data_IF_409253359796
#
_entry.id   IF_409253359796
#
_cell.length_a   1.000
_cell.length_b   1.000
_cell.length_c   1.000
_cell.angle_alpha   90.00
_cell.angle_beta   90.00
_cell.angle_gamma   90.00
#
_symmetry.space_group_name_H-M   'P 1'
#
loop_
_entity.id
_entity.type
_entity.pdbx_description
1 polymer ?
#
# COMPACT_ATOMS: atom_id res chain seq x y z
N UNK A 1 -9.96 -22.09 24.17
CA UNK A 1 -8.48 -21.70 24.64
C UNK A 1 -8.75 -20.23 24.27
N UNK A 2 -7.82 -19.87 25.62
CA UNK A 2 -8.05 -18.78 26.46
C UNK A 2 -6.62 -17.72 25.76
N UNK A 3 -6.62 -16.38 25.77
CA UNK A 3 -5.83 -15.12 25.77
C UNK A 3 -5.96 -14.89 24.46
N UNK A 4 -6.57 -12.68 25.12
CA UNK A 4 -5.70 -12.05 26.05
C UNK A 4 -6.36 -11.78 26.96
N UNK A 5 -5.59 -11.47 28.01
CA UNK A 5 -6.66 -11.12 29.45
C UNK A 5 -6.12 -9.48 28.82
N UNK A 6 -7.23 -9.11 29.10
CA UNK A 6 -7.42 -7.33 29.87
C UNK A 6 -6.27 -6.72 30.41
N UNK A 7 -5.97 -5.98 30.17
CA UNK A 7 -4.65 -4.51 30.27
C UNK A 7 -5.42 -3.45 30.20
N UNK A 8 -5.76 -2.60 30.89
CA UNK A 8 -5.93 -1.01 30.57
C UNK A 8 -7.37 -0.55 30.94
N UNK A 9 -7.52 -0.43 31.92
CA UNK A 9 -8.93 0.03 32.89
C UNK A 9 -9.48 1.12 31.86
N UNK A 10 -11.22 1.09 31.95
CA UNK A 10 -11.78 1.65 31.68
C UNK A 10 -11.64 3.31 31.81
N UNK A 11 -10.94 3.99 30.74
CA UNK A 11 -10.46 5.07 30.65
C UNK A 11 -10.42 5.81 29.24
N UNK A 12 -10.85 6.97 28.85
CA UNK A 12 -10.85 7.82 27.82
C UNK A 12 -9.88 7.50 26.54
N UNK A 13 -8.85 6.59 26.64
CA UNK A 13 -8.27 6.28 25.70
C UNK A 13 -8.75 5.53 24.38
N UNK A 14 -10.31 4.90 24.81
CA UNK A 14 -11.03 4.20 23.90
C UNK A 14 -12.27 5.01 23.13
N UNK A 15 -12.53 6.15 23.60
CA UNK A 15 -12.75 7.15 23.22
C UNK A 15 -11.65 8.31 21.70
N UNK A 16 -10.83 8.45 22.41
CA UNK A 16 -9.70 8.60 21.36
C UNK A 16 -8.78 8.42 20.52
N UNK A 17 -8.86 6.98 20.36
CA UNK A 17 -8.65 6.32 19.68
C UNK A 17 -9.55 5.79 18.27
N UNK A 18 -10.80 6.09 18.46
CA UNK A 18 -11.78 6.07 17.64
C UNK A 18 -11.73 7.54 16.62
N UNK A 19 -11.27 8.49 17.21
CA UNK A 19 -10.99 10.29 16.68
C UNK A 19 -10.02 9.88 15.94
N UNK A 20 -8.83 9.34 16.04
CA UNK A 20 -7.87 9.02 15.58
C UNK A 20 -7.84 8.30 14.03
N UNK A 21 -9.01 7.25 14.53
CA UNK A 21 -9.11 6.61 13.24
C UNK A 21 -9.46 6.73 12.24
N UNK A 22 -10.45 8.29 12.63
CA UNK A 22 -11.72 8.38 11.53
C UNK A 22 -10.72 10.00 10.79
N UNK A 23 -9.39 10.45 11.30
CA UNK A 23 -8.16 10.98 10.70
C UNK A 23 -7.38 10.38 10.11
N UNK A 24 -7.36 8.84 10.27
CA UNK A 24 -6.88 7.94 9.67
C UNK A 24 -7.31 7.40 8.17
N UNK A 25 -8.91 7.78 8.43
CA UNK A 25 -9.98 6.99 7.29
C UNK A 25 -9.86 7.34 5.58
N UNK A 26 -8.86 8.48 5.29
CA UNK A 26 -8.19 8.65 4.44
C UNK A 26 -6.68 9.02 3.85
N UNK A 27 -6.14 8.15 3.43
CA UNK A 27 -4.52 8.72 3.62
C UNK A 27 -4.80 9.44 1.82
N UNK A 28 -4.24 11.05 1.87
CA UNK A 28 -4.20 12.05 0.78
C UNK A 28 -3.17 11.33 -0.08
N UNK A 29 -2.90 11.02 -1.17
CA UNK A 29 -1.96 10.97 -2.36
C UNK A 29 -1.49 12.46 -3.11
N UNK A 30 -0.85 12.76 -3.23
CA UNK A 30 0.15 13.60 -3.89
C UNK A 30 0.01 13.09 -5.25
N UNK A 31 0.50 12.04 -6.22
CA UNK A 31 0.63 11.78 -7.52
C UNK A 31 0.50 10.51 -6.90
N UNK A 32 -0.52 9.45 -8.17
CA UNK A 32 -0.71 8.25 -8.19
C UNK A 32 -0.06 7.68 -9.99
N UNK A 33 0.62 6.91 -10.30
CA UNK A 33 0.39 6.88 -11.12
C UNK A 33 1.77 5.32 -11.61
N UNK A 34 0.92 4.32 -12.17
CA UNK A 34 1.99 3.31 -13.04
C UNK A 34 2.10 2.92 -14.42
N UNK A 35 3.33 2.57 -14.86
CA UNK A 35 3.62 2.69 -16.40
C UNK A 35 4.41 1.67 -16.83
N UNK A 36 4.17 0.60 -17.68
CA UNK A 36 4.95 -0.41 -17.94
C UNK A 36 5.01 -0.55 -19.75
N UNK A 37 6.59 -0.78 -20.07
CA UNK A 37 6.87 -0.26 -21.46
C UNK A 37 7.27 -2.13 -21.42
N UNK A 38 6.36 -2.57 -22.56
CA UNK A 38 6.67 -4.07 -22.68
C UNK A 38 7.48 -4.33 -24.18
N UNK A 39 8.43 -5.16 -23.80
CA UNK A 39 9.98 -5.62 -24.83
C UNK A 39 10.22 -6.84 -24.55
N UNK A 40 10.32 -7.46 -25.34
CA UNK A 40 10.72 -9.18 -24.85
C UNK A 40 10.35 -9.51 -24.29
N UNK A 41 9.12 -10.10 -24.21
CA UNK A 41 8.46 -10.28 -22.43
C UNK A 41 8.68 -10.07 -21.17
N UNK A 42 9.72 -8.82 -21.26
CA UNK A 42 9.75 -7.70 -20.17
C UNK A 42 8.96 -6.34 -20.37
N UNK A 43 8.74 -6.24 -19.14
CA UNK A 43 7.70 -5.65 -18.43
C UNK A 43 8.58 -4.26 -17.99
N UNK A 44 8.68 -3.06 -18.43
CA UNK A 44 9.86 -1.93 -18.05
C UNK A 44 8.95 -1.24 -17.77
N UNK A 45 9.47 -1.32 -16.19
CA UNK A 45 8.26 -0.55 -14.84
C UNK A 45 8.68 0.74 -14.32
N UNK A 46 7.88 1.57 -14.29
CA UNK A 46 7.65 3.06 -14.06
C UNK A 46 6.78 3.75 -13.17
N UNK A 47 7.06 4.52 -12.43
CA UNK A 47 5.70 5.19 -11.51
C UNK A 47 5.83 6.76 -12.08
N UNK A 48 4.98 7.54 -11.13
CA UNK A 48 5.04 9.10 -11.17
C UNK A 48 6.48 9.62 -11.05
N UNK A 49 7.26 9.45 -10.25
CA UNK A 49 8.31 9.94 -10.04
C UNK A 49 9.67 9.02 -9.68
N UNK A 50 10.93 9.44 -9.60
CA UNK A 50 12.24 8.56 -9.81
C UNK A 50 11.79 8.43 -7.56
N UNK A 51 12.27 7.70 -6.78
CA UNK A 51 12.45 7.74 -5.35
C UNK A 51 14.32 7.27 -5.44
N UNK A 52 15.09 7.80 -4.11
CA UNK A 52 16.27 7.44 -3.78
C UNK A 52 16.74 5.59 -4.39
N UNK A 53 15.52 4.72 -3.76
CA UNK A 53 15.70 3.35 -4.56
C UNK A 53 14.68 2.94 -5.11
N UNK A 54 14.56 2.99 -6.61
CA UNK A 54 13.23 2.21 -7.58
C UNK A 54 12.47 3.51 -7.45
N UNK A 55 11.06 3.40 -8.32
CA UNK A 55 10.11 4.26 -8.12
C UNK A 55 9.11 4.62 -7.45
N UNK A 56 8.56 5.92 -7.58
CA UNK A 56 7.12 5.88 -6.65
C UNK A 56 5.42 5.76 -7.14
N UNK A 57 5.12 4.55 -6.84
CA UNK A 57 3.62 4.00 -7.65
C UNK A 57 2.50 5.02 -7.18
N UNK A 58 3.10 5.51 -5.56
CA UNK A 58 2.13 5.97 -5.05
C UNK A 58 2.82 6.88 -4.30
N UNK A 59 2.54 8.54 -4.18
CA UNK A 59 3.31 9.55 -3.45
C UNK A 59 2.40 10.26 -2.28
N UNK A 60 2.60 9.85 -1.37
CA UNK A 60 1.60 10.16 -0.08
C UNK A 60 1.70 11.70 0.00
N UNK A 61 0.45 12.35 -0.04
CA UNK A 61 0.15 13.93 0.17
C UNK A 61 0.04 14.02 1.85
N UNK A 62 -0.24 15.57 2.29
CA UNK A 62 -0.37 15.67 3.45
C UNK A 62 0.38 14.73 4.82
N UNK A 63 -0.56 14.79 5.97
CA UNK A 63 0.16 14.12 6.98
C UNK A 63 -2.05 13.72 7.55
N UNK A 64 -2.08 12.58 7.71
CA UNK A 64 -0.86 11.21 7.59
C UNK A 64 -1.19 10.75 6.48
N UNK A 65 0.45 10.20 5.83
CA UNK A 65 1.02 9.70 4.23
C UNK A 65 1.18 8.63 4.25
N UNK A 66 0.65 7.91 3.14
CA UNK A 66 1.50 6.20 2.41
C UNK A 66 1.96 6.33 1.23
N UNK A 67 3.44 5.99 1.12
CA UNK A 67 3.93 5.86 0.21
C UNK A 67 4.32 4.39 -0.54
N UNK A 68 4.34 3.98 -1.46
CA UNK A 68 3.83 2.59 -2.37
C UNK A 68 5.68 3.30 -3.48
N UNK A 69 6.66 2.32 -3.27
CA UNK A 69 7.85 2.15 -3.71
C UNK A 69 8.03 1.14 -4.73
N UNK A 70 8.25 1.41 -5.84
CA UNK A 70 8.57 -0.21 -6.31
C UNK A 70 10.29 0.16 -6.96
N UNK A 71 10.99 -1.10 -6.51
CA UNK A 71 12.01 -1.48 -6.97
C UNK A 71 12.85 -2.46 -7.96
N UNK A 72 11.47 -3.04 -8.40
CA UNK A 72 11.56 -4.02 -9.58
C UNK A 72 11.09 -2.76 -10.62
N UNK A 73 12.19 -2.61 -11.23
CA UNK A 73 12.38 -2.24 -12.40
C UNK A 73 12.04 -2.64 -14.23
N UNK A 74 11.77 -4.12 -13.88
CA UNK A 74 12.03 -5.59 -14.82
C UNK A 74 11.37 -6.73 -14.83
N UNK A 75 10.28 -6.56 -14.98
CA UNK A 75 9.23 -8.00 -14.50
C UNK A 75 9.39 -8.30 -15.75
N UNK A 76 8.99 -9.89 -15.49
CA UNK A 76 8.43 -10.90 -16.76
C UNK A 76 6.85 -10.46 -16.61
N UNK A 77 7.11 -10.36 -17.83
CA UNK A 77 4.74 -9.84 -18.24
C UNK A 77 4.06 -10.94 -17.30
N UNK A 78 4.26 -11.95 -18.03
CA UNK A 78 3.27 -13.27 -17.56
C UNK A 78 3.36 -13.70 -16.16
N UNK A 79 4.33 -13.40 -15.49
CA UNK A 79 4.46 -13.12 -14.45
C UNK A 79 3.74 -12.00 -13.44
N UNK A 80 3.97 -10.98 -13.90
CA UNK A 80 3.13 -9.88 -13.59
C UNK A 80 1.48 -9.97 -13.39
N UNK A 81 1.02 -10.63 -14.77
CA UNK A 81 -0.28 -10.63 -14.87
C UNK A 81 -0.75 -11.97 -14.16
N UNK A 82 0.02 -13.21 -14.05
CA UNK A 82 0.02 -14.63 -13.13
C UNK A 82 -0.31 -13.29 -11.75
N UNK A 83 0.18 -12.67 -11.17
CA UNK A 83 0.56 -12.24 -9.81
C UNK A 83 -0.91 -11.32 -9.30
N UNK A 84 -1.06 -10.24 -10.58
CA UNK A 84 -2.59 -9.35 -10.44
C UNK A 84 -3.62 -10.35 -10.46
N UNK A 85 -4.21 -11.43 -11.66
CA UNK A 85 -5.07 -12.22 -11.18
C UNK A 85 -5.28 -13.15 -10.03
N UNK A 86 -4.08 -13.40 -9.19
CA UNK A 86 -4.14 -13.59 -8.14
C UNK A 86 -4.78 -12.60 -7.31
N UNK A 87 -4.04 -11.53 -7.03
CA UNK A 87 -4.28 -10.27 -6.53
C UNK A 87 -5.73 -9.99 -6.39
N UNK A 88 -6.54 -9.74 -7.63
CA UNK A 88 -8.18 -10.12 -7.85
C UNK A 88 -9.24 -10.79 -7.33
N UNK A 89 -8.12 -12.56 -7.07
CA UNK A 89 -9.26 -12.86 -6.64
C UNK A 89 -9.47 -13.41 -5.28
N UNK A 90 -8.08 -12.80 -4.41
CA UNK A 90 -8.02 -12.40 -2.99
C UNK A 90 -9.19 -10.99 -2.54
N UNK A 91 -9.95 -11.82 -2.18
CA UNK A 91 -10.75 -10.31 -1.30
C UNK A 91 -9.87 -9.33 -0.95
N UNK A 92 -10.94 -8.11 -0.19
CA UNK A 92 -9.60 -7.24 -0.28
C UNK A 92 -8.79 -6.89 0.96
N UNK A 93 -7.23 -6.83 1.30
CA UNK A 93 -6.04 -7.23 1.83
C UNK A 93 -6.87 -6.78 3.62
N UNK A 94 -6.24 -7.97 4.37
CA UNK A 94 -6.68 -7.66 5.44
C UNK A 94 -5.48 -7.23 5.76
N UNK A 95 -6.41 -5.77 6.52
CA UNK A 95 -4.94 -5.65 7.99
C UNK A 95 -4.87 -6.08 8.91
N UNK A 96 -3.95 -6.50 8.97
CA UNK A 96 -3.19 -7.31 10.59
C UNK A 96 -3.16 -6.38 11.38
#
# INVERSE_FOLDING_TARGET
>A
MNNLSSLGGASVTDALSRSILRVFSAFSYARIGWGCVLKNNTCQMSGVEPAKQGYYIVKGGGLPRIDVIGFNHRVNWQTLLQRLKSATNIGAPVIE
#
